data_IF_407583760359
#
_entry.id   IF_407583760359
#
_cell.length_a   1.000
_cell.length_b   1.000
_cell.length_c   1.000
_cell.angle_alpha   90.00
_cell.angle_beta   90.00
_cell.angle_gamma   90.00
#
_symmetry.space_group_name_H-M   'P 1'
#
loop_
_entity.id
_entity.type
_entity.pdbx_description
1 polymer ?
#
# COMPACT_ATOMS: atom_id res chain seq x y z
N UNK A 1 20.36 31.60 0.66
CA UNK A 1 20.10 30.18 0.94
C UNK A 1 21.63 29.22 1.75
N UNK A 2 21.71 28.91 2.64
CA UNK A 2 22.67 28.48 3.08
C UNK A 2 23.79 27.52 2.64
N UNK A 3 24.66 27.50 2.06
CA UNK A 3 25.35 26.54 1.18
C UNK A 3 25.57 24.76 1.80
N UNK A 4 25.32 24.38 3.05
CA UNK A 4 24.66 23.16 3.77
C UNK A 4 23.54 22.37 3.53
N UNK A 5 22.62 23.63 2.75
CA UNK A 5 21.20 23.24 3.24
C UNK A 5 21.02 23.14 1.59
N UNK A 6 21.55 24.08 1.01
CA UNK A 6 21.31 23.19 -0.51
C UNK A 6 21.94 22.37 -1.09
N UNK A 7 23.50 21.89 -0.40
CA UNK A 7 24.01 21.00 -0.53
C UNK A 7 23.28 19.19 -0.56
N UNK A 8 22.54 19.49 0.57
CA UNK A 8 21.83 18.55 1.31
C UNK A 8 20.49 18.25 0.24
N UNK A 9 20.09 19.26 -0.01
CA UNK A 9 18.30 19.01 -1.22
C UNK A 9 19.19 18.76 -2.41
N UNK A 10 20.42 19.16 -3.21
CA UNK A 10 20.92 18.74 -4.32
C UNK A 10 21.17 17.16 -4.08
N UNK A 11 22.13 17.02 -2.59
CA UNK A 11 22.19 15.40 -3.03
C UNK A 11 21.19 14.90 -2.61
N UNK A 12 20.06 14.99 -1.87
CA UNK A 12 18.48 13.95 -1.83
C UNK A 12 17.92 14.55 -3.04
N UNK A 13 18.13 15.16 -3.73
CA UNK A 13 17.49 14.79 -4.91
C UNK A 13 17.99 14.24 -6.23
N UNK A 14 19.35 14.33 -6.09
CA UNK A 14 20.56 13.28 -7.21
C UNK A 14 20.21 11.67 -6.89
N UNK A 15 20.54 11.38 -5.28
CA UNK A 15 19.34 10.06 -4.81
C UNK A 15 18.40 9.37 -5.23
N UNK A 16 17.30 10.36 -5.45
CA UNK A 16 16.31 10.33 -5.70
C UNK A 16 16.27 9.96 -7.26
N UNK A 17 16.45 10.43 -8.09
CA UNK A 17 17.51 10.41 -9.93
C UNK A 17 17.77 9.02 -9.81
N UNK A 18 18.92 8.78 -9.01
CA UNK A 18 19.44 7.51 -9.30
C UNK A 18 18.92 6.06 -9.28
N UNK A 19 17.69 6.14 -8.36
CA UNK A 19 16.97 5.42 -7.49
C UNK A 19 16.21 5.14 -8.44
N UNK A 20 15.26 6.17 -9.10
CA UNK A 20 13.90 5.97 -10.29
C UNK A 20 15.00 5.51 -11.40
N UNK A 21 16.05 5.70 -11.85
CA UNK A 21 16.92 5.50 -13.07
C UNK A 21 17.33 3.69 -12.86
N UNK A 22 17.49 2.98 -11.43
CA UNK A 22 17.81 1.82 -11.43
C UNK A 22 16.39 1.24 -11.38
N UNK A 23 15.51 1.54 -10.63
CA UNK A 23 13.97 1.10 -11.08
C UNK A 23 13.52 0.72 -12.60
N UNK A 24 13.90 1.93 -13.08
CA UNK A 24 13.60 1.52 -14.45
C UNK A 24 13.92 0.36 -15.42
N UNK A 25 15.76 0.04 -14.86
CA UNK A 25 15.89 -1.18 -15.28
C UNK A 25 15.62 -2.38 -15.10
N UNK A 26 15.28 -2.03 -13.57
CA UNK A 26 14.87 -3.54 -13.04
C UNK A 26 13.36 -3.89 -12.60
N UNK A 27 12.84 -3.38 -12.68
CA UNK A 27 11.66 -3.27 -12.33
C UNK A 27 10.16 -3.18 -12.53
N UNK A 28 10.22 -2.84 -13.82
CA UNK A 28 8.98 -2.90 -14.74
C UNK A 28 8.44 -4.36 -15.11
N UNK A 29 9.25 -5.00 -15.04
CA UNK A 29 8.52 -6.50 -15.28
C UNK A 29 7.37 -6.61 -14.08
N UNK A 30 8.05 -6.53 -13.41
CA UNK A 30 7.80 -7.12 -11.63
C UNK A 30 6.36 -5.78 -11.47
N UNK A 31 6.55 -4.71 -11.69
CA UNK A 31 5.52 -3.66 -11.55
C UNK A 31 3.99 -4.17 -12.51
N UNK A 32 4.51 -4.93 -13.93
CA UNK A 32 3.45 -4.89 -15.03
C UNK A 32 2.76 -6.64 -13.77
N UNK A 33 4.12 -7.19 -14.11
CA UNK A 33 2.88 -8.39 -12.87
C UNK A 33 2.03 -8.07 -11.79
N UNK A 34 2.06 -7.31 -11.01
CA UNK A 34 1.74 -7.21 -9.95
C UNK A 34 0.33 -6.36 -10.54
N UNK A 35 0.35 -5.30 -11.36
CA UNK A 35 -0.64 -4.88 -12.32
C UNK A 35 -1.88 -5.59 -12.88
N UNK A 36 -1.37 -6.36 -13.24
CA UNK A 36 -1.73 -7.67 -14.01
C UNK A 36 -2.62 -8.77 -13.04
N UNK A 37 -2.10 -8.91 -11.92
CA UNK A 37 -2.74 -9.79 -10.42
C UNK A 37 -3.54 -8.94 -9.66
N UNK A 38 -3.69 -7.69 -9.72
CA UNK A 38 -4.50 -6.79 -8.98
C UNK A 38 -5.88 -6.29 -9.83
N UNK A 39 -5.83 -6.26 -11.56
CA UNK A 39 -6.18 -6.16 -12.07
C UNK A 39 -7.17 -7.53 -12.29
N UNK A 40 -6.43 -8.62 -12.40
CA UNK A 40 -7.47 -9.92 -12.35
C UNK A 40 -7.95 -10.35 -11.55
N UNK A 41 -7.93 -10.19 -9.94
CA UNK A 41 -8.63 -10.09 -9.05
C UNK A 41 -9.88 -8.77 -8.79
N UNK A 42 -9.26 -7.68 -9.07
CA UNK A 42 -10.58 -6.93 -9.45
C UNK A 42 -11.73 -6.99 -10.12
N UNK A 43 -11.79 -7.78 -11.84
CA UNK A 43 -11.73 -8.61 -13.14
C UNK A 43 -12.96 -9.44 -12.02
N UNK A 44 -12.73 -10.64 -11.30
CA UNK A 44 -13.38 -11.23 -10.50
C UNK A 44 -13.91 -11.24 -8.99
N UNK A 45 -14.26 -9.96 -9.05
CA UNK A 45 -14.84 -9.05 -7.88
C UNK A 45 -14.25 -9.46 -6.26
N UNK A 46 -12.49 -9.86 -6.23
CA UNK A 46 -11.77 -9.93 -5.51
C UNK A 46 -12.03 -8.01 -4.81
N UNK A 47 -11.50 -8.84 -3.37
CA UNK A 47 -11.27 -7.53 -2.94
C UNK A 47 -9.14 -6.79 -2.22
N UNK A 48 -9.08 -5.83 -2.57
CA UNK A 48 -7.56 -5.60 -1.90
C UNK A 48 -7.25 -4.78 -0.55
N UNK A 49 -6.90 -5.89 0.27
CA UNK A 49 -6.76 -5.44 1.42
C UNK A 49 -5.62 -4.81 1.33
N UNK A 50 -4.81 -4.00 2.26
CA UNK A 50 -4.10 -3.41 2.16
C UNK A 50 -3.07 -2.62 3.82
N UNK A 51 -2.22 -3.10 4.29
CA UNK A 51 -1.43 -2.88 5.43
C UNK A 51 -0.67 -2.47 5.34
N UNK A 52 0.20 -1.66 6.38
CA UNK A 52 1.53 -1.36 6.83
C UNK A 52 1.23 0.11 8.07
N UNK A 53 2.38 -0.25 8.25
CA UNK A 53 2.78 1.08 9.59
C UNK A 53 2.82 2.20 9.26
N UNK A 54 2.69 3.07 10.30
CA UNK A 54 2.81 4.35 10.35
C UNK A 54 2.94 5.29 9.17
N UNK A 55 3.82 5.54 8.13
CA UNK A 55 3.68 6.16 6.73
C UNK A 55 3.44 5.14 5.40
N UNK A 56 3.86 4.10 6.14
CA UNK A 56 3.08 2.84 5.21
C UNK A 56 1.47 2.61 5.68
N UNK A 57 1.17 2.75 6.43
CA UNK A 57 -0.67 2.99 7.23
C UNK A 57 -1.09 3.90 6.69
N UNK A 58 -0.69 5.45 6.29
CA UNK A 58 -1.03 6.53 5.66
C UNK A 58 -1.35 5.88 3.75
N UNK A 59 -0.36 5.36 3.31
CA UNK A 59 -0.25 4.62 1.78
C UNK A 59 -1.07 3.64 1.38
N UNK A 60 -1.19 2.64 2.64
CA UNK A 60 -2.48 1.93 2.99
C UNK A 60 -4.13 2.31 2.42
N UNK A 61 -4.21 3.29 3.41
CA UNK A 61 -5.38 4.64 3.61
C UNK A 61 -5.35 5.29 2.20
N UNK A 62 -4.76 5.83 1.54
CA UNK A 62 -4.93 6.60 0.07
C UNK A 62 -4.90 6.01 -1.05
N UNK A 63 -4.12 4.58 -0.91
CA UNK A 63 -4.47 3.51 -1.94
C UNK A 63 -5.94 3.02 -2.08
N UNK A 64 -6.43 2.86 -0.76
CA UNK A 64 -7.49 2.22 -0.80
C UNK A 64 -8.76 3.34 -1.11
N UNK A 65 -8.92 4.25 -0.50
CA UNK A 65 -9.37 5.56 -1.10
C UNK A 65 -9.72 5.96 -2.49
N UNK A 66 -8.25 5.94 -3.22
CA UNK A 66 -8.22 6.04 -4.80
C UNK A 66 -9.40 4.59 -5.07
N UNK A 67 -8.62 3.35 -5.05
CA UNK A 67 -9.71 2.77 -5.63
C UNK A 67 -11.08 2.73 -5.26
N UNK A 68 -11.60 2.72 -4.33
CA UNK A 68 -12.94 2.78 -3.76
C UNK A 68 -13.64 4.41 -4.54
N UNK A 69 -12.47 5.39 -4.41
CA UNK A 69 -13.09 6.45 -5.07
C UNK A 69 -12.89 6.51 -6.85
N UNK A 70 -12.14 6.97 -7.56
CA UNK A 70 -12.29 7.02 -9.21
C UNK A 70 -10.43 7.36 -9.47
N UNK A 71 -9.61 8.06 -8.60
CA UNK A 71 -8.78 8.78 -9.03
C UNK A 71 -8.50 9.68 -10.09
N UNK A 72 -8.44 9.11 -11.13
CA UNK A 72 -8.07 10.39 -12.48
C UNK A 72 -9.45 9.89 -13.35
N UNK A 73 -10.23 8.90 -13.12
CA UNK A 73 -11.12 8.09 -14.25
C UNK A 73 -12.57 8.09 -13.88
N UNK A 74 -13.39 8.35 -13.89
CA UNK A 74 -14.73 8.18 -13.68
C UNK A 74 -15.04 6.59 -14.19
N UNK A 75 -15.40 5.92 -12.94
CA UNK A 75 -15.68 4.66 -13.52
C UNK A 75 -16.35 4.24 -11.74
N UNK A 76 -16.50 2.32 -11.75
CA UNK A 76 -17.45 1.96 -11.14
C UNK A 76 -16.22 1.71 -9.76
N UNK A 77 -16.76 1.86 -8.36
CA UNK A 77 -15.56 1.50 -7.29
C UNK A 77 -15.27 -0.03 -7.12
N UNK A 78 -13.42 0.09 -6.84
CA UNK A 78 -13.18 -1.08 -7.03
C UNK A 78 -13.24 -1.25 -5.45
N UNK A 79 -13.10 -2.83 -4.87
CA UNK A 79 -13.26 -3.39 -3.58
C UNK A 79 -12.00 -3.56 -3.11
N UNK A 80 -11.50 -2.27 -2.00
CA UNK A 80 -10.14 -2.04 -1.64
C UNK A 80 -10.45 -1.63 -0.21
N UNK A 81 -9.84 -2.28 1.00
CA UNK A 81 -9.53 -1.57 2.81
C UNK A 81 -7.88 -1.73 3.17
N UNK A 82 -8.57 -0.42 3.96
CA UNK A 82 -7.03 -0.28 4.35
C UNK A 82 -7.57 -1.12 5.99
N UNK A 83 -6.45 -2.31 6.56
CA UNK A 83 -6.33 -2.55 8.11
C UNK A 83 -6.08 -2.25 8.50
N UNK A 84 -5.45 -0.38 8.43
CA UNK A 84 -5.08 -0.12 9.68
C UNK A 84 -5.80 1.30 10.45
N UNK A 85 -7.32 1.02 9.59
CA UNK A 85 -8.73 2.32 9.85
C UNK A 85 -9.20 1.88 11.33
N UNK A 86 -9.81 0.75 11.45
CA UNK A 86 -10.30 0.61 12.61
C UNK A 86 -9.46 0.09 14.11
N UNK A 87 -9.78 1.16 14.52
CA UNK A 87 -9.14 1.22 15.62
C UNK A 87 -9.33 0.21 17.00
N UNK A 88 -10.71 0.25 17.06
CA UNK A 88 -11.01 -0.98 17.82
C UNK A 88 -10.42 -2.43 17.53
N UNK A 89 -10.73 -2.48 16.33
CA UNK A 89 -9.73 -4.28 16.24
C UNK A 89 -8.31 -3.82 16.21
N UNK A 90 -7.76 -2.67 16.05
CA UNK A 90 -6.21 -2.77 16.09
C UNK A 90 -6.02 -2.84 17.82
N UNK A 91 -6.64 -2.22 18.48
CA UNK A 91 -6.33 -1.90 20.25
C UNK A 91 -6.68 -3.19 20.59
N UNK A 92 -7.36 -3.56 20.55
CA UNK A 92 -7.81 -5.10 21.03
C UNK A 92 -7.41 -6.35 20.62
N UNK A 93 -6.91 -6.23 19.58
CA UNK A 93 -5.30 -7.79 18.67
C UNK A 93 -4.33 -7.19 19.34
N UNK A 94 -3.98 -5.87 19.98
CA UNK A 94 -2.73 -5.38 20.12
C UNK A 94 -3.04 -5.24 21.65
N UNK A 95 -3.84 -5.67 22.61
CA UNK A 95 -3.99 -5.51 23.55
C UNK A 95 -3.84 -7.19 24.15
N UNK A 96 -4.67 -7.95 23.59
CA UNK A 96 -5.50 -9.19 24.38
C UNK A 96 -4.08 -10.45 23.36
N UNK A 97 -3.41 -10.14 22.09
CA UNK A 97 -2.44 -11.04 21.59
C UNK A 97 -1.16 -10.50 21.68
N UNK A 98 -0.96 -9.61 20.27
CA UNK A 98 0.21 -8.77 20.41
C UNK A 98 0.21 -8.26 19.27
N UNK A 99 0.73 -6.69 18.95
CA UNK A 99 1.18 -6.39 17.76
C UNK A 99 1.20 -6.77 16.82
N UNK A 100 2.48 -7.72 16.46
CA UNK A 100 2.68 -8.11 15.34
C UNK A 100 1.68 -9.00 14.90
N UNK A 101 0.14 -9.57 15.59
CA UNK A 101 -1.11 -10.43 15.35
C UNK A 101 -2.00 -9.50 14.92
N UNK A 102 -2.15 -7.97 14.62
CA UNK A 102 -2.91 -7.19 14.22
C UNK A 102 -3.18 -7.28 12.91
N UNK A 103 -2.52 -7.33 11.62
CA UNK A 103 -3.02 -7.51 10.68
C UNK A 103 -2.73 -8.94 10.56
N UNK A 104 -2.16 -10.00 10.71
CA UNK A 104 -2.43 -11.44 10.66
C UNK A 104 -4.10 -11.86 11.14
N UNK A 105 -4.20 -11.23 12.64
CA UNK A 105 -5.74 -11.97 12.42
C UNK A 105 -6.54 -11.16 11.96
N UNK A 106 -6.63 -10.05 11.15
CA UNK A 106 -7.59 -9.36 10.38
C UNK A 106 -7.36 -9.89 8.90
N UNK A 107 -6.20 -10.34 8.60
CA UNK A 107 -6.11 -11.08 7.03
C UNK A 107 -7.01 -12.49 7.61
N UNK A 108 -6.40 -13.05 8.75
CA UNK A 108 -7.07 -14.77 8.56
C UNK A 108 -9.01 -14.59 9.12
N UNK A 109 -9.75 -13.65 9.42
CA UNK A 109 -10.96 -12.73 9.34
C UNK A 109 -11.51 -12.99 8.03
N UNK A 110 -10.46 -11.92 7.24
CA UNK A 110 -11.21 -11.42 6.13
C UNK A 110 -10.99 -11.59 4.62
N UNK A 111 -9.81 -12.25 4.57
CA UNK A 111 -8.99 -12.06 3.27
C UNK A 111 -10.12 -13.65 2.55
N UNK A 112 -9.99 -13.64 1.40
CA UNK A 112 -10.37 -14.95 0.55
C UNK A 112 -9.90 -15.29 -0.07
N UNK A 113 -10.23 -16.40 -0.63
CA UNK A 113 -9.25 -16.90 -1.86
C UNK A 113 -10.10 -15.89 -3.33
N UNK A 114 -8.88 -15.49 -4.15
CA UNK A 114 -9.69 -14.48 -4.78
C UNK A 114 -9.14 -13.08 -4.54
N UNK A 115 -8.91 -12.70 -3.48
CA UNK A 115 -8.76 -11.55 -2.79
C UNK A 115 -6.87 -11.25 -2.64
N UNK A 116 -7.01 -9.87 -2.51
CA UNK A 116 -5.02 -9.56 -2.61
C UNK A 116 -4.83 -8.90 -1.06
N UNK A 117 -3.58 -9.21 -0.07
CA UNK A 117 -3.35 -8.45 0.33
C UNK A 117 -1.86 -7.87 0.09
N UNK A 118 -1.94 -6.42 0.45
CA UNK A 118 -0.87 -5.87 -0.38
C UNK A 118 -0.16 -5.25 1.15
N UNK A 119 0.45 -5.70 1.55
CA UNK A 119 1.56 -5.14 2.70
C UNK A 119 2.48 -3.98 2.17
N UNK A 120 2.60 -2.91 2.78
CA UNK A 120 3.67 -1.97 2.59
C UNK A 120 4.65 -1.74 3.73
N UNK A 121 5.75 -1.52 3.19
CA UNK A 121 6.92 -1.80 4.55
C UNK A 121 8.25 -0.48 4.20
#
# INVERSE_FOLDING_TARGET
MNPQIRKYIIDTVETHKAMIADFEKSSFETLAAIAETITAALQQDGTIYLCGNGGSAADAQHIAGELVGRFTRERKALAAVALSTDTSILTCIANDYSFEKVFARQTEALVRKGDILWAFS
#
